data_IF_143532357333
#
_entry.id   IF_143532357333
#
_cell.length_a   1.000
_cell.length_b   1.000
_cell.length_c   1.000
_cell.angle_alpha   90.00
_cell.angle_beta   90.00
_cell.angle_gamma   90.00
#
_symmetry.space_group_name_H-M   'P 1'
#
loop_
_entity.id
_entity.type
_entity.pdbx_description
1 polymer ?
#
# COMPACT_ATOMS: atom_id res chain seq x y z
N UNK A 1 1.09 8.82 1.31
CA UNK A 1 -0.17 8.24 0.25
C UNK A 1 0.81 6.83 -0.15
N UNK A 2 0.02 5.90 -0.20
CA UNK A 2 0.48 4.27 -1.17
C UNK A 2 0.04 3.62 -1.75
N UNK A 3 1.05 3.13 -2.81
CA UNK A 3 0.40 2.73 -4.05
C UNK A 3 1.03 1.07 -4.16
N UNK A 4 -0.16 0.27 -4.76
CA UNK A 4 0.47 -1.02 -5.19
C UNK A 4 -0.15 -1.15 -6.61
N UNK A 5 1.35 -1.73 -7.08
CA UNK A 5 1.69 -1.83 -8.92
C UNK A 5 1.11 -2.75 -8.78
N UNK A 6 0.00 -3.43 -9.58
CA UNK A 6 -0.24 -4.18 -9.94
C UNK A 6 -0.61 -4.37 -11.97
N UNK A 7 -0.15 -4.81 -12.86
CA UNK A 7 -0.45 -4.38 -14.39
C UNK A 7 -1.97 -4.19 -14.74
N UNK A 8 -2.03 -3.63 -15.45
CA UNK A 8 -3.34 -3.67 -16.15
C UNK A 8 -3.88 -5.35 -17.15
N UNK A 9 -5.24 -5.16 -16.31
CA UNK A 9 -5.97 -6.35 -16.45
C UNK A 9 -6.95 -6.42 -15.33
N UNK A 10 -7.61 -7.75 -15.20
CA UNK A 10 -7.41 -8.40 -14.10
C UNK A 10 -6.95 -8.68 -13.04
N UNK A 11 -6.45 -7.90 -11.90
CA UNK A 11 -5.37 -8.27 -11.00
C UNK A 11 -5.29 -10.00 -10.48
N UNK A 12 -4.80 -10.85 -11.76
CA UNK A 12 -4.52 -12.47 -11.35
C UNK A 12 -3.05 -12.43 -10.73
N UNK A 13 -3.09 -13.49 -9.91
CA UNK A 13 -1.44 -14.04 -9.81
C UNK A 13 -1.73 -15.27 -9.61
N UNK A 14 -0.55 -16.11 -9.88
CA UNK A 14 -0.72 -17.80 -8.78
C UNK A 14 -0.95 -17.41 -8.05
N UNK A 15 -1.32 -18.82 -7.48
CA UNK A 15 -1.11 -19.68 -6.23
C UNK A 15 0.55 -19.60 -5.72
N UNK A 16 0.82 -19.39 -4.42
CA UNK A 16 2.24 -19.24 -4.37
C UNK A 16 2.70 -17.85 -3.50
N UNK A 17 4.11 -17.96 -3.47
CA UNK A 17 4.37 -17.08 -2.92
C UNK A 17 4.93 -15.84 -3.84
N UNK A 18 4.13 -14.62 -3.49
CA UNK A 18 3.64 -13.44 -4.24
C UNK A 18 5.17 -12.29 -3.69
N UNK A 19 5.63 -11.41 -4.14
CA UNK A 19 5.91 -10.53 -3.83
C UNK A 19 4.95 -9.26 -4.37
N UNK A 20 4.35 -9.06 -3.27
CA UNK A 20 3.47 -7.21 -3.47
C UNK A 20 4.49 -6.22 -2.60
N UNK A 21 4.56 -5.20 -4.25
CA UNK A 21 5.00 -3.85 -4.13
C UNK A 21 4.62 -2.45 -4.26
N UNK A 22 5.48 -1.70 -3.84
CA UNK A 22 4.82 -0.41 -3.30
C UNK A 22 5.56 0.55 -3.49
N UNK A 23 5.23 1.85 -3.58
CA UNK A 23 5.90 2.71 -2.82
C UNK A 23 4.91 3.78 -2.36
N UNK A 24 5.63 4.93 -1.11
CA UNK A 24 4.86 5.53 0.08
C UNK A 24 5.56 6.92 -0.02
N UNK A 25 5.00 7.69 0.09
CA UNK A 25 5.21 8.99 0.59
C UNK A 25 4.71 9.90 1.37
N UNK A 26 5.14 11.02 1.82
CA UNK A 26 4.45 11.99 2.82
C UNK A 26 4.99 13.27 2.69
N UNK A 27 4.20 14.39 2.66
CA UNK A 27 4.83 15.98 2.67
C UNK A 27 5.60 16.14 3.49
N UNK A 28 6.07 17.54 3.28
CA UNK A 28 6.86 18.62 4.00
C UNK A 28 8.51 17.72 4.17
N UNK A 29 8.28 16.52 3.56
CA UNK A 29 10.03 15.73 3.23
C UNK A 29 9.82 15.07 4.86
N UNK A 30 8.49 14.80 5.56
CA UNK A 30 7.98 13.36 6.19
C UNK A 30 8.98 12.42 5.92
N UNK A 31 9.77 11.19 6.23
CA UNK A 31 10.19 9.78 5.76
C UNK A 31 9.09 9.42 6.40
N UNK A 32 9.05 8.60 5.45
CA UNK A 32 7.72 6.99 5.57
C UNK A 32 8.78 5.92 6.69
N UNK A 33 7.89 5.74 8.19
CA UNK A 33 8.24 5.23 9.49
C UNK A 33 7.71 3.56 8.89
N UNK A 34 6.58 3.61 8.22
CA UNK A 34 6.44 2.24 8.41
C UNK A 34 4.70 2.09 7.04
N UNK A 35 4.68 0.88 6.55
CA UNK A 35 3.86 0.40 5.92
C UNK A 35 3.27 -0.86 6.21
N UNK A 36 1.95 -0.78 6.43
CA UNK A 36 1.44 -2.09 6.69
C UNK A 36 0.42 -2.40 5.13
N UNK A 37 0.58 -3.83 4.94
CA UNK A 37 -0.64 -4.21 4.45
C UNK A 37 -1.46 -4.99 4.65
N UNK A 38 -2.79 -4.82 4.40
CA UNK A 38 -3.47 -6.21 4.60
C UNK A 38 -4.11 -6.83 3.99
N UNK A 39 -4.22 -8.16 3.86
CA UNK A 39 -4.90 -9.10 2.96
C UNK A 39 -6.04 -9.62 3.81
N UNK A 40 -7.38 -8.86 3.13
CA UNK A 40 -8.11 -9.64 3.93
C UNK A 40 -8.82 -9.21 4.69
N UNK A 41 -8.29 -7.96 5.50
CA UNK A 41 -9.11 -7.16 6.71
C UNK A 41 -7.45 -7.55 7.53
N UNK A 42 -6.48 -8.17 7.32
CA UNK A 42 -5.94 -8.21 8.39
C UNK A 42 -4.74 -7.76 7.90
N UNK A 43 -4.12 -7.14 8.82
CA UNK A 43 -2.93 -6.05 9.17
C UNK A 43 -1.94 -6.13 9.18
N UNK A 44 -0.52 -6.66 8.12
CA UNK A 44 1.06 -7.13 8.36
C UNK A 44 1.47 -6.10 7.98
N UNK A 45 3.34 -6.11 8.59
CA UNK A 45 3.91 -5.06 8.66
C UNK A 45 4.77 -5.55 7.54
N UNK A 46 4.95 -4.28 5.85
CA UNK A 46 6.01 -4.60 4.74
C UNK A 46 7.36 -3.54 5.02
N UNK A 47 8.05 -4.58 4.78
CA UNK A 47 9.75 -4.32 4.15
C UNK A 47 9.78 -2.93 3.76
N UNK A 48 10.35 -2.15 4.27
CA UNK A 48 10.90 -0.76 3.75
C UNK A 48 11.81 -0.85 3.25
N UNK A 49 12.31 -0.47 2.15
CA UNK A 49 13.47 -0.01 0.91
C UNK A 49 14.04 0.95 1.80
N UNK A 50 15.73 1.38 1.37
CA UNK A 50 16.53 2.24 2.06
C UNK A 50 15.74 3.76 1.15
N UNK A 51 16.13 4.65 2.26
CA UNK A 51 15.35 6.03 1.64
C UNK A 51 16.04 6.68 0.43
N UNK A 52 15.62 6.92 -0.50
CA UNK A 52 16.29 7.48 -1.96
C UNK A 52 16.79 8.66 -1.82
N UNK A 53 16.10 9.66 -0.69
CA UNK A 53 16.04 11.36 -0.59
C UNK A 53 14.88 11.80 0.03
N UNK A 54 15.10 12.74 1.09
CA UNK A 54 14.23 13.60 1.97
C UNK A 54 12.43 13.60 0.92
N UNK A 55 12.84 13.88 -0.17
CA UNK A 55 11.18 14.42 -0.98
C UNK A 55 10.97 13.08 -1.94
N UNK A 56 11.59 11.97 -1.77
CA UNK A 56 11.85 10.88 -3.18
C UNK A 56 10.41 9.83 -2.21
N UNK A 57 9.77 9.25 -2.67
CA UNK A 57 9.09 8.11 -2.57
C UNK A 57 9.83 6.75 -1.98
N UNK A 58 9.57 6.37 -0.89
CA UNK A 58 9.97 5.05 -0.33
C UNK A 58 9.74 4.03 -0.77
N UNK A 59 9.87 3.07 -1.56
CA UNK A 59 9.80 1.37 -1.84
C UNK A 59 9.67 0.88 -0.50
N UNK A 60 8.72 -0.30 -1.13
CA UNK A 60 8.52 -1.38 0.07
C UNK A 60 7.88 -2.50 -0.21
N UNK A 61 8.09 -3.48 0.20
CA UNK A 61 7.88 -5.31 -0.06
C UNK A 61 7.13 -5.58 0.94
N UNK A 62 6.62 -6.79 0.44
CA UNK A 62 5.63 -7.48 1.20
C UNK A 62 5.45 -8.75 0.97
N UNK A 63 6.03 -10.15 1.50
CA UNK A 63 6.41 -11.09 1.10
C UNK A 63 4.26 -12.43 1.17
N UNK A 64 3.94 -12.27 0.55
CA UNK A 64 2.56 -13.00 0.40
C UNK A 64 2.79 -14.15 -0.47
N UNK A 65 1.82 -15.41 0.95
CA UNK A 65 1.37 -16.64 1.04
C UNK A 65 0.48 -16.52 0.06
N UNK A 66 0.36 -16.65 -1.12
CA UNK A 66 -1.11 -16.73 -1.50
C UNK A 66 -2.02 -17.65 -2.66
N UNK A 67 -3.54 -17.92 -1.17
CA UNK A 67 -4.13 -18.75 -1.56
C UNK A 67 -5.21 -18.88 -2.70
N UNK A 68 -6.03 -19.66 -3.21
CA UNK A 68 -6.70 -19.58 -4.58
C UNK A 68 -7.77 -18.86 -4.12
N UNK A 69 -8.42 -18.00 -4.73
CA UNK A 69 -9.69 -17.14 -4.32
C UNK A 69 -9.77 -15.69 -4.46
N UNK A 70 -10.54 -15.10 -4.55
CA UNK A 70 -10.86 -13.68 -4.47
C UNK A 70 -9.89 -12.83 -3.24
N UNK A 71 -9.18 -12.21 -3.37
CA UNK A 71 -8.83 -11.58 -2.07
C UNK A 71 -9.27 -10.04 -2.63
N UNK A 72 -8.70 -9.02 -1.28
CA UNK A 72 -8.87 -7.99 -1.10
C UNK A 72 -7.65 -7.51 -0.38
N UNK A 73 -6.67 -6.73 -1.04
CA UNK A 73 -5.27 -6.17 -0.35
C UNK A 73 -5.68 -4.82 -0.59
N UNK A 74 -4.74 -4.46 0.69
CA UNK A 74 -5.17 -2.57 1.07
C UNK A 74 -3.62 -2.69 1.40
N UNK A 75 -3.26 -1.01 1.37
CA UNK A 75 -2.09 -0.64 1.66
C UNK A 75 -2.13 0.56 2.47
N UNK A 76 -1.28 0.97 3.36
CA UNK A 76 -1.16 2.18 4.20
C UNK A 76 -0.21 2.57 4.95
N UNK A 77 0.27 3.73 4.81
CA UNK A 77 1.63 4.23 4.97
C UNK A 77 1.20 4.87 6.70
N UNK A 78 2.62 5.25 7.54
CA UNK A 78 2.52 5.52 8.74
C UNK A 78 4.02 6.69 8.49
N UNK A 79 3.81 7.79 8.65
CA UNK A 79 5.09 8.76 8.46
C UNK A 79 5.73 9.09 10.09
N UNK A 80 7.09 9.53 9.80
CA UNK A 80 7.86 9.75 11.33
C UNK A 80 6.95 10.54 12.33
N UNK A 81 5.97 11.05 11.64
CA UNK A 81 5.51 12.45 12.37
C UNK A 81 4.21 11.73 13.27
N UNK A 82 4.22 10.43 12.77
CA UNK A 82 2.58 9.98 13.38
C UNK A 82 1.64 10.11 12.72
N UNK A 83 1.58 10.98 11.33
CA UNK A 83 0.65 10.80 10.49
C UNK A 83 0.24 9.60 9.59
N UNK A 84 -0.91 9.15 9.82
CA UNK A 84 -1.55 8.02 9.28
C UNK A 84 -2.84 8.21 7.87
N UNK A 85 -2.64 7.06 6.66
CA UNK A 85 -3.59 7.53 6.26
C UNK A 85 -4.66 7.24 6.88
N UNK A 86 -5.86 7.73 6.13
CA UNK A 86 -7.39 7.60 6.76
C UNK A 86 -7.70 6.17 6.30
N UNK A 87 -8.70 5.32 6.60
CA UNK A 87 -9.15 3.93 5.97
C UNK A 87 -10.78 4.12 4.49
N UNK A 88 -11.06 5.45 5.08
CA UNK A 88 -11.47 5.82 3.90
C UNK A 88 -11.74 7.61 3.84
N UNK A 89 -11.84 8.03 2.10
CA UNK A 89 -11.84 8.69 1.50
C UNK A 89 -12.77 10.22 2.47
N UNK A 90 -12.01 11.23 3.11
CA UNK A 90 -12.73 12.03 3.47
C UNK A 90 -13.10 13.18 2.00
N UNK A 91 -14.55 13.51 2.23
CA UNK A 91 -15.12 14.32 1.17
C UNK A 91 -14.67 15.75 1.54
N UNK A 92 -14.56 16.04 0.09
CA UNK A 92 -14.35 17.27 0.08
C UNK A 92 -14.87 17.57 -1.22
N UNK A 93 -15.80 18.99 -1.52
CA UNK A 93 -15.77 19.62 -2.65
C UNK A 93 -14.83 19.34 -3.97
N UNK A 94 -13.66 20.24 -3.60
CA UNK A 94 -12.86 20.19 -4.48
C UNK A 94 -11.92 18.85 -4.95
N UNK A 95 -12.17 17.65 -4.11
CA UNK A 95 -11.71 16.46 -3.93
C UNK A 95 -10.41 16.07 -4.49
N UNK A 96 -10.26 17.26 -3.56
CA UNK A 96 -8.38 17.34 -2.93
C UNK A 96 -8.22 16.86 -1.79
N UNK A 97 -6.68 16.37 -2.24
CA UNK A 97 -6.17 16.03 -0.89
C UNK A 97 -6.53 14.59 -0.40
N UNK A 98 -7.14 13.30 -1.56
CA UNK A 98 -7.52 11.99 -1.11
C UNK A 98 -6.31 11.04 -0.92
N UNK A 99 -5.88 10.70 0.24
CA UNK A 99 -4.61 10.07 0.72
C UNK A 99 -5.56 8.82 1.70
N UNK A 100 -6.77 8.50 1.33
CA UNK A 100 -7.29 7.12 1.53
C UNK A 100 -6.86 6.10 1.62
N UNK A 101 -6.57 4.74 2.34
CA UNK A 101 -6.19 3.79 1.83
C UNK A 101 -6.70 2.83 0.73
N UNK A 102 -5.66 2.44 -0.39
CA UNK A 102 -5.73 1.97 -1.66
C UNK A 102 -6.03 0.28 -1.16
N UNK A 103 -7.35 0.45 -2.03
CA UNK A 103 -7.38 -1.07 -1.84
C UNK A 103 -7.94 -2.17 -3.56
N UNK A 104 -7.39 -3.13 -3.32
CA UNK A 104 -7.41 -3.60 -4.93
C UNK A 104 -8.14 -5.05 -4.91
N UNK A 105 -8.63 -5.58 -5.89
CA UNK A 105 -9.36 -6.89 -5.75
C UNK A 105 -8.17 -7.63 -6.77
N UNK A 106 -7.52 -8.71 -6.22
CA UNK A 106 -6.96 -9.93 -6.64
C UNK A 106 -7.56 -11.29 -6.64
N UNK A 107 -7.32 -11.84 -7.85
CA UNK A 107 -7.92 -13.29 -8.04
C UNK A 107 -6.36 -14.01 -8.22
N UNK A 108 -6.47 -15.23 -7.37
CA UNK A 108 -5.76 -15.79 -7.40
C UNK A 108 -6.12 -17.51 -7.68
N UNK A 109 -5.13 -17.75 -9.00
CA UNK A 109 -5.37 -18.96 -9.27
C UNK A 109 -4.44 -20.48 -8.78
#
# INVERSE_FOLDING_TARGET
MADPVVGGGRRVVERGDVEIVGRAWSGAGAAIARVEVAVDGVWREANLDAPMGRFAWRGWKFHWRAEAGLHELACRATDIDGNVQPLDPVWDVGGFGNNAVQRVQVMVR
#
